data_IF_637340497946
#
_entry.id   IF_637340497946
#
_cell.length_a   1.000
_cell.length_b   1.000
_cell.length_c   1.000
_cell.angle_alpha   90.00
_cell.angle_beta   90.00
_cell.angle_gamma   90.00
#
_symmetry.space_group_name_H-M   'P 1'
#
loop_
_entity.id
_entity.type
_entity.pdbx_description
1 polymer ?
#
# COMPACT_ATOMS: atom_id res chain seq x y z
N UNK A 1 -1.49 -12.71 5.02
CA UNK A 1 -1.30 -13.43 6.27
C UNK A 1 -1.81 -12.83 7.28
N UNK A 2 -1.48 -12.78 8.75
CA UNK A 2 -1.68 -11.13 9.23
C UNK A 2 -0.53 -11.36 10.38
N UNK A 3 0.66 -10.10 10.01
CA UNK A 3 1.88 -9.89 10.56
C UNK A 3 1.45 -9.24 11.96
N UNK A 4 2.30 -9.89 13.15
CA UNK A 4 2.38 -9.33 13.83
C UNK A 4 3.91 -8.77 14.46
N UNK A 5 3.97 -8.13 15.36
CA UNK A 5 5.51 -7.17 15.50
C UNK A 5 5.83 -8.37 15.92
N UNK A 6 7.56 -8.63 16.27
CA UNK A 6 8.31 -9.65 16.75
C UNK A 6 8.27 -10.76 16.32
N UNK A 7 7.40 -10.60 15.68
CA UNK A 7 7.21 -12.12 14.79
C UNK A 7 8.89 -12.35 13.39
N UNK A 8 9.19 -13.53 13.08
CA UNK A 8 10.33 -13.89 12.16
C UNK A 8 9.52 -14.17 11.07
N UNK A 9 10.12 -13.56 9.98
CA UNK A 9 9.35 -13.37 8.63
C UNK A 9 10.50 -14.05 7.59
N UNK A 10 10.42 -13.96 6.24
CA UNK A 10 11.13 -14.30 5.38
C UNK A 10 10.90 -13.42 3.95
N UNK A 11 11.51 -13.24 3.46
CA UNK A 11 11.40 -12.41 1.97
C UNK A 11 10.64 -13.60 0.89
N UNK A 12 9.63 -13.31 0.54
CA UNK A 12 8.60 -14.18 -0.60
C UNK A 12 9.39 -14.13 -1.95
N UNK A 13 10.31 -13.08 -2.07
CA UNK A 13 10.51 -12.97 -3.43
C UNK A 13 11.42 -12.42 -3.82
N UNK A 14 12.31 -12.49 -4.59
CA UNK A 14 13.73 -11.48 -4.91
C UNK A 14 13.63 -9.72 -4.89
N UNK A 15 14.13 -8.75 -4.52
CA UNK A 15 13.84 -7.47 -4.06
C UNK A 15 15.52 -6.93 -5.36
N UNK A 16 14.59 -5.95 -6.11
CA UNK A 16 15.85 -5.25 -6.60
C UNK A 16 15.37 -3.64 -6.41
N UNK A 17 16.58 -3.50 -5.65
CA UNK A 17 16.40 -1.51 -5.60
C UNK A 17 17.48 -1.40 -6.86
N UNK A 18 17.00 -0.69 -7.64
CA UNK A 18 17.74 -0.04 -9.16
C UNK A 18 17.72 1.40 -9.17
N UNK A 19 18.85 2.56 -9.40
CA UNK A 19 18.16 3.98 -9.29
C UNK A 19 19.91 4.84 -8.92
N UNK A 20 19.89 6.42 -9.07
CA UNK A 20 20.45 6.71 -8.46
C UNK A 20 20.96 6.73 -7.02
N UNK A 21 21.69 6.24 -6.37
CA UNK A 21 22.49 6.89 -5.11
C UNK A 21 23.10 7.81 -4.68
N UNK A 22 22.58 8.48 -3.53
CA UNK A 22 22.97 9.54 -3.24
C UNK A 22 23.35 9.13 -1.63
N UNK A 23 24.76 9.65 -1.07
CA UNK A 23 24.95 9.65 -0.15
C UNK A 23 24.53 9.78 1.24
N UNK A 24 24.51 9.67 2.47
CA UNK A 24 23.75 9.69 3.60
C UNK A 24 24.33 11.10 4.00
N UNK A 25 25.37 11.31 3.87
CA UNK A 25 26.07 12.47 4.39
C UNK A 25 26.36 13.68 3.49
N UNK A 26 26.91 14.76 3.75
CA UNK A 26 27.51 16.20 3.39
C UNK A 26 27.66 15.59 1.67
N UNK A 27 27.22 16.11 0.68
CA UNK A 27 27.36 15.59 -0.53
C UNK A 27 28.95 16.15 -1.12
N UNK A 28 29.87 15.37 -1.63
CA UNK A 28 31.32 15.80 -2.12
C UNK A 28 31.01 17.15 -2.91
N UNK A 29 32.07 17.57 -2.62
CA UNK A 29 32.29 18.69 -3.76
C UNK A 29 31.89 18.58 -5.38
N UNK A 30 32.47 17.44 -5.83
CA UNK A 30 32.36 16.34 -7.00
C UNK A 30 30.82 15.78 -6.99
N UNK A 31 29.90 16.47 -7.95
CA UNK A 31 28.73 16.06 -8.04
C UNK A 31 28.87 14.29 -9.02
N UNK A 32 29.67 14.00 -8.87
CA UNK A 32 29.22 11.90 -9.59
C UNK A 32 27.99 11.66 -9.28
N UNK A 33 26.90 11.68 -9.80
CA UNK A 33 25.72 10.99 -9.83
C UNK A 33 25.98 8.68 -9.99
N UNK A 34 26.05 8.30 -8.60
CA UNK A 34 26.64 7.13 -8.56
C UNK A 34 25.01 5.77 -9.19
N UNK A 35 25.55 5.54 -10.17
CA UNK A 35 24.59 4.66 -10.54
C UNK A 35 24.34 3.12 -10.06
N UNK A 36 24.04 2.66 -9.18
CA UNK A 36 24.39 1.38 -8.38
C UNK A 36 23.02 0.38 -8.15
N UNK A 37 22.97 -0.39 -7.95
CA UNK A 37 21.63 -1.28 -7.71
C UNK A 37 21.75 -2.40 -6.47
N UNK A 38 20.68 -2.46 -5.58
CA UNK A 38 21.08 -3.43 -4.77
C UNK A 38 20.18 -5.13 -5.02
N UNK A 39 19.74 -5.93 -4.85
CA UNK A 39 19.32 -7.01 -4.65
C UNK A 39 19.50 -7.88 -3.37
N UNK A 40 18.04 -8.20 -2.74
CA UNK A 40 17.72 -9.45 -1.80
C UNK A 40 17.26 -10.20 -2.30
N UNK A 41 18.01 -11.45 -2.14
CA UNK A 41 17.00 -13.00 -2.43
C UNK A 41 15.71 -12.80 -0.96
N UNK A 42 15.10 -13.82 -2.17
CA UNK A 42 14.08 -14.17 -1.34
C UNK A 42 15.02 -15.42 -0.34
N UNK A 43 14.01 -15.78 0.70
CA UNK A 43 14.45 -16.43 1.99
C UNK A 43 15.44 -15.94 2.76
N UNK A 44 15.89 -14.50 2.67
CA UNK A 44 16.42 -13.81 3.78
C UNK A 44 15.32 -13.15 4.97
N UNK A 45 15.85 -13.81 5.91
CA UNK A 45 15.21 -13.38 7.10
C UNK A 45 14.99 -12.15 7.37
N UNK A 46 13.90 -11.71 9.05
CA UNK A 46 14.22 -10.55 9.65
C UNK A 46 12.90 -10.59 10.45
N UNK A 47 12.70 -9.62 11.07
CA UNK A 47 11.80 -9.04 12.46
C UNK A 47 11.27 -7.70 12.02
N UNK A 48 9.79 -8.40 12.09
CA UNK A 48 8.90 -7.30 12.03
C UNK A 48 9.04 -6.10 13.27
N UNK A 49 9.60 -5.47 13.10
CA UNK A 49 9.49 -4.17 14.24
C UNK A 49 8.13 -3.44 14.23
N UNK A 50 7.49 -3.02 12.80
CA UNK A 50 6.55 -1.88 13.08
C UNK A 50 5.44 -3.08 12.24
N UNK A 51 3.79 -2.61 12.35
CA UNK A 51 2.72 -3.05 11.04
C UNK A 51 1.97 -2.18 11.59
N UNK A 52 1.82 -1.77 10.37
CA UNK A 52 0.40 -0.23 10.12
C UNK A 52 -0.20 -0.94 9.28
N UNK A 53 -1.24 -0.84 10.08
CA UNK A 53 -2.83 -1.05 9.90
C UNK A 53 -2.88 0.39 8.73
N UNK A 54 -2.99 0.46 7.98
CA UNK A 54 -3.80 1.90 7.63
C UNK A 54 -4.82 1.74 8.08
N UNK A 55 -5.39 1.83 9.39
CA UNK A 55 -7.20 2.43 9.12
C UNK A 55 -7.20 3.96 8.89
N UNK A 56 -6.77 4.56 7.63
CA UNK A 56 -6.71 6.18 7.36
C UNK A 56 -8.45 6.54 7.18
N UNK A 57 -8.66 7.45 7.92
CA UNK A 57 -9.81 7.52 8.30
C UNK A 57 -10.31 8.08 6.78
N UNK A 58 -11.74 7.86 6.42
CA UNK A 58 -12.12 7.68 5.30
C UNK A 58 -11.84 9.64 4.68
N UNK A 59 -11.81 9.70 3.16
CA UNK A 59 -12.09 10.81 2.81
C UNK A 59 -13.80 10.95 2.89
N UNK A 60 -13.97 12.36 2.47
CA UNK A 60 -15.67 12.87 2.39
C UNK A 60 -16.03 12.07 1.13
N UNK A 61 -15.12 12.16 -0.05
CA UNK A 61 -15.61 11.38 -1.26
C UNK A 61 -15.64 9.87 -1.23
N UNK A 62 -14.97 9.57 -0.18
CA UNK A 62 -14.48 7.92 -0.26
C UNK A 62 -15.98 7.42 0.52
N UNK A 63 -16.83 8.09 1.62
CA UNK A 63 -18.01 8.06 2.15
C UNK A 63 -18.84 8.41 1.78
N UNK A 64 -18.91 9.30 0.81
CA UNK A 64 -20.57 9.71 -0.12
C UNK A 64 -20.46 8.34 -1.25
N UNK A 65 -18.96 7.87 -1.74
CA UNK A 65 -19.47 6.84 -2.83
C UNK A 65 -19.80 5.99 -1.98
N UNK A 66 -20.01 5.19 -0.97
CA UNK A 66 -20.41 4.15 0.08
C UNK A 66 -21.75 4.55 0.14
N UNK A 67 -22.01 5.66 0.54
CA UNK A 67 -23.16 5.85 0.83
C UNK A 67 -24.64 5.96 -0.85
N UNK A 68 -23.43 6.04 -1.83
CA UNK A 68 -24.66 6.51 -3.10
C UNK A 68 -24.60 4.94 -3.77
N UNK A 69 -23.58 4.16 -3.32
CA UNK A 69 -23.63 2.89 -3.46
C UNK A 69 -24.15 2.26 -2.85
N UNK A 70 -24.75 2.56 -2.04
CA UNK A 70 -25.59 1.38 -0.63
C UNK A 70 -27.05 1.69 -1.10
N UNK A 71 -27.37 3.22 -1.23
CA UNK A 71 -28.74 3.63 -1.82
C UNK A 71 -29.04 2.97 -3.31
N UNK A 72 -28.04 3.12 -4.41
CA UNK A 72 -28.30 2.31 -5.19
C UNK A 72 -28.55 0.78 -5.38
N UNK A 73 -27.65 0.22 -4.36
CA UNK A 73 -27.46 -1.77 -4.22
C UNK A 73 -29.10 -2.07 -3.65
N UNK A 74 -29.42 -1.01 -2.69
CA UNK A 74 -30.75 -1.30 -1.70
C UNK A 74 -31.75 -1.13 -2.63
N UNK A 75 -32.06 0.45 -3.03
CA UNK A 75 -33.25 0.87 -3.31
C UNK A 75 -33.39 0.97 -5.37
N UNK A 76 -31.91 0.98 -5.85
CA UNK A 76 -31.98 0.90 -7.34
C UNK A 76 -33.04 0.30 -7.95
N UNK A 77 -33.38 -1.01 -7.75
CA UNK A 77 -34.91 -1.56 -8.35
C UNK A 77 -36.18 -0.77 -8.04
N UNK A 78 -36.08 -0.22 -7.14
CA UNK A 78 -37.58 0.58 -6.85
C UNK A 78 -37.50 1.88 -7.34
N UNK A 79 -36.09 2.62 -7.70
CA UNK A 79 -36.32 4.18 -8.20
C UNK A 79 -36.56 4.34 -9.66
N UNK A 80 -37.89 5.47 -10.14
CA UNK A 80 -37.38 5.66 -11.55
C UNK A 80 -36.33 5.92 -12.28
N UNK A 81 -36.27 5.18 -13.40
CA UNK A 81 -35.38 5.24 -14.32
C UNK A 81 -34.31 6.27 -14.26
N UNK A 82 -35.04 7.47 -14.34
CA UNK A 82 -34.28 8.95 -14.27
C UNK A 82 -33.26 9.07 -13.29
N UNK A 83 -34.10 8.82 -12.17
CA UNK A 83 -33.22 9.31 -11.00
C UNK A 83 -32.20 7.68 -10.36
N UNK A 84 -32.27 6.69 -11.02
CA UNK A 84 -31.93 5.80 -10.99
C UNK A 84 -30.31 5.96 -11.78
N UNK A 85 -30.40 6.72 -13.25
CA UNK A 85 -29.57 7.14 -13.80
C UNK A 85 -28.55 8.11 -13.62
N UNK A 86 -29.42 9.31 -12.77
CA UNK A 86 -28.19 10.16 -12.32
C UNK A 86 -27.92 10.05 -11.16
N UNK A 87 -27.97 9.14 -10.29
CA UNK A 87 -27.05 8.10 -9.13
C UNK A 87 -26.28 7.35 -9.69
N UNK A 88 -26.31 6.38 -10.69
CA UNK A 88 -25.23 5.77 -11.26
C UNK A 88 -23.69 6.32 -11.88
N UNK A 89 -24.28 7.88 -12.41
CA UNK A 89 -23.56 8.92 -12.92
C UNK A 89 -22.57 9.45 -11.66
N UNK A 90 -23.57 9.91 -10.58
CA UNK A 90 -22.96 10.23 -9.46
C UNK A 90 -21.57 9.34 -8.64
N UNK A 91 -21.79 8.09 -8.79
CA UNK A 91 -21.08 7.18 -8.23
C UNK A 91 -20.33 6.55 -8.87
N UNK A 92 -20.30 6.91 -10.39
CA UNK A 92 -18.77 6.96 -11.51
C UNK A 92 -18.25 7.55 -11.06
N UNK A 93 -18.60 9.29 -11.06
CA UNK A 93 -18.03 10.08 -10.91
C UNK A 93 -16.97 10.20 -9.21
N UNK A 94 -17.29 8.94 -8.76
CA UNK A 94 -16.51 9.00 -7.25
C UNK A 94 -15.66 7.42 -7.12
N UNK A 95 -15.91 6.91 -8.45
CA UNK A 95 -15.00 5.29 -8.48
C UNK A 95 -13.39 5.84 -8.51
N UNK A 96 -12.44 6.72 -9.62
CA UNK A 96 -11.74 6.91 -8.90
C UNK A 96 -10.75 7.19 -7.59
N UNK A 97 -11.97 7.27 -6.70
CA UNK A 97 -11.64 8.33 -5.82
C UNK A 97 -11.53 7.04 -4.76
N UNK A 98 -12.56 5.99 -5.08
CA UNK A 98 -12.79 5.43 -4.50
C UNK A 98 -11.51 4.14 -4.84
N UNK A 99 -11.50 4.06 -5.75
CA UNK A 99 -10.20 3.23 -6.61
C UNK A 99 -8.80 3.29 -5.59
N UNK A 100 -8.64 5.01 -5.78
CA UNK A 100 -7.69 4.77 -5.16
C UNK A 100 -7.57 4.80 -3.74
N UNK A 101 -8.47 4.78 -2.73
CA UNK A 101 -8.76 4.46 -1.73
C UNK A 101 -8.31 3.25 -1.37
N UNK A 102 -8.44 2.41 -2.21
CA UNK A 102 -8.81 0.70 -2.15
C UNK A 102 -7.16 0.49 -1.89
N UNK A 103 -6.87 0.73 -2.95
CA UNK A 103 -5.28 1.24 -3.46
C UNK A 103 -4.24 1.11 -2.27
N UNK A 104 -4.72 2.24 -1.29
CA UNK A 104 -4.24 2.34 -0.28
C UNK A 104 -4.78 1.83 0.69
N UNK A 105 -5.83 1.21 0.89
CA UNK A 105 -6.40 0.83 2.32
C UNK A 105 -6.13 -0.66 2.60
N UNK A 106 -6.15 -1.49 1.19
CA UNK A 106 -5.95 -3.05 0.88
C UNK A 106 -4.48 -3.02 1.56
N UNK A 107 -3.69 -2.56 2.05
CA UNK A 107 -2.44 -3.09 2.60
C UNK A 107 -1.69 -2.72 3.62
N UNK A 108 -1.60 -3.59 4.80
CA UNK A 108 -0.86 -3.41 5.92
C UNK A 108 -0.08 -3.61 5.45
N UNK A 109 1.26 -2.42 5.84
CA UNK A 109 2.64 -1.89 5.63
C UNK A 109 3.38 -2.36 6.73
N UNK A 110 4.32 -3.22 6.72
CA UNK A 110 5.40 -3.44 7.70
C UNK A 110 6.43 -3.27 7.54
N UNK A 111 7.15 -2.55 8.86
CA UNK A 111 8.87 -2.50 8.84
C UNK A 111 9.38 -3.72 9.24
N UNK A 112 10.28 -3.86 8.32
CA UNK A 112 10.47 -5.57 8.63
C UNK A 112 12.31 -5.32 8.78
N UNK A 113 13.14 -5.52 9.78
CA UNK A 113 14.81 -5.51 10.00
C UNK A 113 15.21 -6.80 9.92
N UNK A 114 15.78 -7.00 8.23
CA UNK A 114 16.42 -8.22 7.70
C UNK A 114 17.65 -8.50 8.68
N UNK A 115 18.40 -9.99 8.72
CA UNK A 115 19.03 -10.67 9.74
C UNK A 115 20.63 -10.08 8.77
N UNK A 116 20.53 -9.63 7.71
CA UNK A 116 21.67 -9.02 7.36
C UNK A 116 21.89 -7.20 7.77
N UNK A 117 21.05 -6.78 8.31
CA UNK A 117 21.01 -5.08 8.56
C UNK A 117 20.37 -4.67 7.45
N UNK A 118 19.84 -4.61 6.72
CA UNK A 118 18.77 -3.97 5.85
C UNK A 118 17.41 -3.70 6.68
N UNK A 119 16.94 -2.61 6.56
CA UNK A 119 15.39 -2.09 6.91
C UNK A 119 15.04 -1.90 5.92
N UNK A 120 13.47 -3.14 5.58
CA UNK A 120 12.69 -2.98 5.01
C UNK A 120 11.16 -1.82 5.37
N UNK A 121 11.02 -0.97 5.30
CA UNK A 121 10.26 0.31 5.18
C UNK A 121 9.05 0.37 4.87
N UNK A 122 7.44 0.41 4.93
CA UNK A 122 6.58 0.47 4.05
C UNK A 122 6.42 -0.61 3.28
N UNK A 123 6.45 -1.64 3.85
CA UNK A 123 6.35 -2.97 2.56
C UNK A 123 5.27 -3.55 2.67
N UNK A 124 4.78 -4.02 1.86
CA UNK A 124 3.31 -4.67 1.83
C UNK A 124 3.30 -6.18 2.44
N UNK A 125 2.86 -6.52 3.65
CA UNK A 125 3.15 -7.61 4.44
C UNK A 125 2.93 -8.78 3.36
N UNK A 126 2.15 -8.82 2.02
CA UNK A 126 2.67 -10.05 1.29
C UNK A 126 4.03 -10.22 0.15
N UNK A 127 4.41 -9.14 0.71
CA UNK A 127 6.37 -9.35 0.51
C UNK A 127 6.85 -10.31 1.31
N UNK A 128 6.23 -10.93 2.08
CA UNK A 128 6.85 -11.55 3.52
C UNK A 128 6.04 -13.48 3.67
N UNK A 129 6.55 -13.83 4.04
CA UNK A 129 5.93 -15.27 4.09
C UNK A 129 6.08 -15.76 5.77
N UNK A 130 5.94 -16.59 7.01
CA UNK A 130 6.36 -16.73 7.77
C UNK A 130 7.93 -17.66 7.37
N UNK A 131 8.82 -17.19 8.08
CA UNK A 131 10.13 -18.03 8.61
C UNK A 131 9.71 -19.86 8.80
#
# INVERSE_FOLDING_TARGET
MTLNVGQRVRLAADLRLAGSVTPAGEPPEETGAFAASLALAAGIEGTVEHVEEHHRQQSHEVREYLRLKSLLDDFGHQMPSASRKQLEEQVAALEEQWAAYQRRMLRVTVRVRLDNGFVLDDAPEEAFTSA
#
